data_IF_588826149627
#
_entry.id   IF_588826149627
#
_cell.length_a   1.000
_cell.length_b   1.000
_cell.length_c   1.000
_cell.angle_alpha   90.00
_cell.angle_beta   90.00
_cell.angle_gamma   90.00
#
_symmetry.space_group_name_H-M   'P 1'
#
loop_
_entity.id
_entity.type
_entity.pdbx_description
1 polymer ?
#
# COMPACT_ATOMS: atom_id res chain seq x y z
N UNK A 1 -5.51 -48.44 25.25
CA UNK A 1 -6.31 -49.54 25.52
C UNK A 1 -7.60 -48.13 26.28
N UNK A 2 -8.72 -48.36 25.16
CA UNK A 2 -10.29 -47.35 25.41
C UNK A 2 -9.86 -45.92 25.50
N UNK A 3 -10.63 -45.57 24.93
CA UNK A 3 -11.97 -45.77 24.00
C UNK A 3 -12.23 -43.81 23.26
N UNK A 4 -12.58 -44.00 22.19
CA UNK A 4 -12.82 -42.38 21.26
C UNK A 4 -14.47 -42.35 22.05
N UNK A 5 -14.72 -40.92 22.12
CA UNK A 5 -16.09 -40.69 22.42
C UNK A 5 -16.31 -38.85 21.41
N UNK A 6 -17.01 -39.20 20.24
CA UNK A 6 -17.32 -38.42 19.12
C UNK A 6 -18.46 -38.07 19.27
N UNK A 7 -18.89 -36.40 19.74
CA UNK A 7 -20.67 -35.88 20.09
C UNK A 7 -20.63 -34.93 18.49
N UNK A 8 -21.19 -35.80 17.23
CA UNK A 8 -21.39 -34.72 16.44
C UNK A 8 -23.21 -34.43 16.94
N UNK A 9 -22.97 -32.72 16.76
CA UNK A 9 -24.32 -32.45 16.46
C UNK A 9 -24.73 -31.34 15.19
N UNK A 10 -26.05 -32.58 14.25
CA UNK A 10 -26.55 -31.98 13.53
C UNK A 10 -27.52 -30.85 13.89
N UNK A 11 -27.48 -29.81 13.27
CA UNK A 11 -28.46 -28.57 13.29
C UNK A 11 -28.93 -28.17 11.75
N UNK A 12 -30.04 -28.26 11.67
CA UNK A 12 -31.52 -28.65 10.34
C UNK A 12 -31.21 -27.42 9.98
N UNK A 13 -31.57 -27.29 8.54
CA UNK A 13 -32.01 -26.30 7.23
C UNK A 13 -33.18 -26.34 6.99
N UNK A 14 -34.09 -24.83 7.61
CA UNK A 14 -34.65 -25.23 7.15
C UNK A 14 -35.38 -24.03 5.73
N UNK A 15 -36.20 -24.21 5.15
CA UNK A 15 -36.29 -23.77 3.39
C UNK A 15 -37.76 -23.42 3.81
N UNK A 16 -38.01 -22.13 3.31
CA UNK A 16 -39.28 -21.41 3.07
C UNK A 16 -39.61 -20.52 1.93
N UNK A 17 -40.42 -21.19 1.04
CA UNK A 17 -40.42 -20.75 -0.19
C UNK A 17 -41.93 -19.58 -0.03
N UNK A 18 -41.85 -18.39 -0.29
CA UNK A 18 -42.92 -17.55 -0.67
C UNK A 18 -43.10 -17.49 -1.93
N UNK A 19 -44.73 -17.20 -2.53
CA UNK A 19 -44.95 -17.36 -3.60
C UNK A 19 -45.83 -16.42 -4.45
N UNK A 20 -45.97 -15.89 -5.29
CA UNK A 20 -46.73 -14.97 -6.09
C UNK A 20 -46.13 -13.72 -6.43
N UNK A 21 -46.97 -13.07 -8.38
CA UNK A 21 -47.87 -13.51 -8.67
C UNK A 21 -47.41 -13.02 -10.30
N UNK A 22 -47.57 -13.58 -11.02
CA UNK A 22 -48.19 -13.20 -12.43
C UNK A 22 -48.70 -12.37 -13.07
N UNK A 23 -49.25 -10.71 -14.31
CA UNK A 23 -49.66 -11.11 -15.01
C UNK A 23 -48.73 -10.10 -16.12
N UNK A 24 -48.61 -11.01 -17.49
CA UNK A 24 -49.51 -10.75 -18.82
C UNK A 24 -49.40 -9.10 -19.25
N UNK A 25 -49.11 -9.02 -20.40
CA UNK A 25 -48.78 -7.88 -21.67
C UNK A 25 -50.18 -8.00 -21.88
N UNK A 26 -50.51 -6.11 -22.60
CA UNK A 26 -50.87 -6.28 -23.77
C UNK A 26 -50.50 -4.35 -23.97
N UNK A 27 -50.21 -4.55 -25.22
CA UNK A 27 -49.66 -2.82 -26.45
C UNK A 27 -51.05 -2.44 -26.31
N UNK A 28 -50.59 -0.71 -26.89
CA UNK A 28 -51.16 -0.21 -28.03
C UNK A 28 -51.84 0.93 -27.99
N UNK A 29 -51.29 1.93 -28.61
CA UNK A 29 -52.00 3.21 -29.41
C UNK A 29 -51.12 4.52 -28.67
N UNK A 30 -50.44 5.15 -29.41
CA UNK A 30 -50.15 5.98 -30.44
C UNK A 30 -50.56 7.47 -29.69
N UNK A 31 -49.69 7.83 -30.02
CA UNK A 31 -49.40 9.26 -30.90
C UNK A 31 -48.65 10.06 -31.22
N UNK A 32 -48.43 10.42 -32.61
CA UNK A 32 -47.85 11.16 -33.17
C UNK A 32 -47.07 12.37 -32.76
N UNK A 33 -45.32 12.72 -32.82
CA UNK A 33 -45.32 14.09 -33.34
C UNK A 33 -43.57 13.91 -33.78
N UNK A 34 -43.58 14.22 -35.01
CA UNK A 34 -42.65 14.13 -35.80
C UNK A 34 -41.96 15.56 -35.63
N UNK A 35 -40.79 15.34 -34.74
CA UNK A 35 -39.50 16.75 -34.86
C UNK A 35 -38.14 16.32 -34.71
N UNK A 36 -37.81 16.67 -36.12
CA UNK A 36 -36.57 17.14 -36.93
C UNK A 36 -35.20 16.46 -35.70
N UNK A 37 -34.77 16.24 -36.50
CA UNK A 37 -33.33 15.95 -36.42
C UNK A 37 -32.26 17.45 -36.58
N UNK A 38 -31.79 17.49 -35.50
CA UNK A 38 -30.64 18.41 -35.90
C UNK A 38 -29.26 18.09 -34.87
N UNK A 39 -28.69 17.56 -35.64
CA UNK A 39 -27.07 17.70 -35.16
C UNK A 39 -26.43 18.58 -34.66
N UNK A 40 -26.20 18.92 -32.87
CA UNK A 40 -25.06 20.06 -32.84
C UNK A 40 -24.11 19.18 -32.13
N UNK A 41 -23.15 19.38 -32.29
CA UNK A 41 -21.73 18.61 -31.40
C UNK A 41 -21.44 19.66 -30.54
N UNK A 42 -21.57 19.26 -29.27
CA UNK A 42 -21.76 19.81 -28.01
C UNK A 42 -19.76 19.31 -27.98
N UNK A 43 -19.21 20.39 -27.89
CA UNK A 43 -17.79 20.55 -27.54
C UNK A 43 -17.80 20.59 -26.36
N UNK A 44 -17.61 20.06 -25.32
CA UNK A 44 -17.33 19.85 -23.75
C UNK A 44 -15.98 20.03 -23.77
N UNK A 45 -15.85 21.30 -23.35
CA UNK A 45 -14.21 21.96 -23.19
C UNK A 45 -13.90 21.26 -21.98
N UNK A 46 -12.84 20.38 -22.00
CA UNK A 46 -12.01 20.25 -21.08
C UNK A 46 -11.56 21.11 -19.54
N UNK A 47 -12.16 21.11 -18.83
CA UNK A 47 -11.74 22.05 -17.99
C UNK A 47 -10.23 21.23 -17.26
N UNK A 48 -8.89 22.18 -17.59
CA UNK A 48 -8.20 21.66 -17.03
C UNK A 48 -7.78 21.93 -15.43
N UNK A 49 -7.32 20.87 -14.45
CA UNK A 49 -7.14 21.02 -13.40
C UNK A 49 -6.00 21.57 -13.25
N UNK A 50 -6.37 22.90 -12.18
CA UNK A 50 -5.32 23.49 -11.93
C UNK A 50 -4.26 23.46 -11.23
N UNK A 51 -3.09 22.90 -11.25
CA UNK A 51 -1.84 22.65 -10.67
C UNK A 51 -2.00 23.40 -9.39
N UNK A 52 -2.02 22.84 -7.90
CA UNK A 52 -1.96 23.99 -7.01
C UNK A 52 -0.06 23.79 -6.51
N UNK A 53 0.36 25.19 -6.63
CA UNK A 53 1.58 25.61 -6.72
C UNK A 53 2.15 24.54 -5.84
N UNK A 54 2.99 23.90 -6.05
CA UNK A 54 3.82 23.51 -4.78
C UNK A 54 4.37 24.45 -3.77
N UNK A 55 4.31 24.23 -2.45
CA UNK A 55 4.99 25.32 -1.22
C UNK A 55 6.37 25.71 -1.86
N UNK A 56 5.99 26.77 -1.94
CA UNK A 56 7.53 27.46 -2.10
C UNK A 56 8.97 27.10 -1.18
N UNK A 57 9.40 26.66 -1.33
CA UNK A 57 11.03 26.14 -0.80
C UNK A 57 11.35 27.34 -0.25
N UNK A 58 11.41 27.61 0.29
CA UNK A 58 11.99 28.76 0.97
C UNK A 58 13.68 29.17 0.92
N UNK A 59 13.49 30.95 0.22
CA UNK A 59 15.08 31.17 -0.06
C UNK A 59 16.33 30.96 0.81
N UNK A 60 15.67 30.21 2.34
CA UNK A 60 17.05 30.34 3.09
C UNK A 60 17.39 28.58 3.12
N UNK A 61 17.09 27.63 1.63
CA UNK A 61 17.04 26.41 1.73
C UNK A 61 18.60 25.75 1.45
N UNK A 62 19.39 25.45 2.89
CA UNK A 62 20.46 24.65 2.85
C UNK A 62 20.60 22.86 2.35
N UNK A 63 21.41 22.83 1.31
CA UNK A 63 21.36 22.04 0.20
C UNK A 63 22.13 21.10 0.95
N UNK A 64 21.67 19.60 1.19
CA UNK A 64 22.83 18.39 1.77
C UNK A 64 22.67 17.43 0.90
N UNK A 65 23.84 17.22 0.26
CA UNK A 65 24.53 16.30 -0.92
C UNK A 65 25.50 15.46 -0.31
N UNK A 66 25.43 14.20 -1.07
CA UNK A 66 26.11 12.95 -0.30
C UNK A 66 25.88 11.50 -0.79
N UNK A 67 26.67 10.77 -0.52
CA UNK A 67 26.31 9.15 -1.26
C UNK A 67 27.12 8.27 0.07
N UNK A 68 26.08 7.29 0.58
CA UNK A 68 26.40 6.12 0.96
C UNK A 68 26.77 5.06 0.76
N UNK A 69 28.02 5.03 1.07
CA UNK A 69 29.11 3.71 0.41
C UNK A 69 28.92 2.58 1.78
N UNK A 70 29.24 1.41 1.51
CA UNK A 70 29.74 -0.05 2.18
C UNK A 70 31.17 0.06 1.89
N UNK A 71 32.16 0.42 2.83
CA UNK A 71 32.98 0.26 3.12
C UNK A 71 33.89 -1.58 2.60
N UNK A 72 32.76 -2.54 2.77
CA UNK A 72 33.22 -3.53 2.96
C UNK A 72 32.31 -4.31 1.48
N UNK A 73 33.09 -5.62 1.00
CA UNK A 73 32.27 -6.19 0.41
C UNK A 73 30.98 -6.95 0.82
N UNK A 74 29.63 -6.01 -0.55
CA UNK A 74 28.59 -6.59 -0.34
C UNK A 74 27.99 -7.80 -0.07
N UNK A 75 27.54 -8.18 0.88
CA UNK A 75 27.06 -9.63 1.39
C UNK A 75 26.33 -10.33 0.15
N UNK A 76 26.12 -11.22 -0.02
CA UNK A 76 25.81 -12.43 -1.26
C UNK A 76 24.17 -12.26 -0.73
N UNK A 77 23.37 -11.00 -1.26
CA UNK A 77 21.83 -11.55 -0.88
C UNK A 77 21.13 -12.57 -1.12
N UNK A 78 20.14 -13.63 -0.58
CA UNK A 78 19.82 -14.58 -0.32
C UNK A 78 18.42 -14.64 -1.94
N UNK A 79 18.03 -15.19 -2.54
CA UNK A 79 17.04 -15.69 -3.12
C UNK A 79 15.90 -15.95 -2.37
N UNK A 80 15.05 -15.27 -2.67
CA UNK A 80 13.43 -15.28 -1.56
C UNK A 80 12.26 -16.41 -2.51
N UNK A 81 12.46 -17.28 -1.09
CA UNK A 81 11.52 -18.68 -1.02
C UNK A 81 10.22 -18.41 -1.50
N UNK A 82 9.76 -17.81 -2.86
CA UNK A 82 8.41 -17.37 -3.42
C UNK A 82 7.16 -18.29 -4.03
N UNK A 83 7.72 -19.80 -4.09
CA UNK A 83 6.95 -20.73 -4.33
C UNK A 83 5.89 -21.06 -3.77
N UNK A 84 5.28 -21.00 -2.64
CA UNK A 84 4.47 -21.70 -1.98
C UNK A 84 3.10 -20.41 -2.02
N UNK A 85 3.29 -19.34 -2.72
CA UNK A 85 2.25 -18.99 -3.42
C UNK A 85 2.63 -18.23 -5.18
N UNK A 86 1.65 -18.76 -5.53
CA UNK A 86 1.64 -18.84 -7.03
C UNK A 86 1.36 -17.50 -7.75
N UNK A 87 0.86 -16.72 -7.53
CA UNK A 87 0.72 -15.42 -8.02
C UNK A 87 2.57 -14.97 -7.77
N UNK A 88 2.90 -14.98 -6.44
CA UNK A 88 4.30 -14.62 -6.04
C UNK A 88 5.57 -15.22 -6.85
N UNK A 89 5.30 -16.58 -7.16
CA UNK A 89 6.28 -17.16 -8.11
C UNK A 89 6.25 -16.65 -9.38
N UNK A 90 4.82 -16.39 -9.86
CA UNK A 90 4.47 -15.74 -11.24
C UNK A 90 5.14 -14.55 -11.67
N UNK A 91 5.48 -13.62 -10.58
CA UNK A 91 6.20 -12.73 -10.49
C UNK A 91 7.49 -12.21 -10.81
N UNK A 92 8.17 -13.37 -10.50
CA UNK A 92 9.66 -13.57 -10.63
C UNK A 92 10.05 -14.97 -11.55
N UNK A 93 8.84 -15.40 -12.25
CA UNK A 93 9.71 -16.34 -12.90
C UNK A 93 10.73 -16.16 -13.95
N UNK A 94 11.28 -14.74 -14.51
CA UNK A 94 12.69 -14.45 -15.35
C UNK A 94 13.41 -14.37 -14.47
N UNK A 95 13.61 -13.85 -12.58
CA UNK A 95 14.62 -13.37 -12.01
C UNK A 95 14.20 -13.85 -10.40
N UNK A 96 14.19 -14.61 -10.06
CA UNK A 96 14.30 -14.42 -8.29
C UNK A 96 14.57 -13.41 -7.84
N UNK A 97 13.51 -12.64 -7.27
CA UNK A 97 13.99 -12.15 -5.57
C UNK A 97 15.01 -12.08 -5.06
N UNK A 98 15.16 -10.87 -4.05
CA UNK A 98 16.47 -11.13 -3.37
C UNK A 98 15.59 -10.05 -2.19
N UNK A 99 16.36 -10.69 -0.94
CA UNK A 99 16.62 -9.69 -0.37
C UNK A 99 17.33 -8.44 -0.11
N UNK A 100 16.14 -7.84 0.56
CA UNK A 100 17.25 -6.50 0.05
C UNK A 100 17.68 -5.46 1.37
N UNK A 101 18.27 -6.49 2.25
CA UNK A 101 18.36 -6.05 3.97
C UNK A 101 20.12 -5.44 3.42
N UNK A 102 20.80 -6.25 2.36
CA UNK A 102 21.85 -4.85 1.99
C UNK A 102 21.64 -4.89 0.39
N UNK A 103 21.59 -3.67 -0.65
CA UNK A 103 21.75 -3.38 -1.79
C UNK A 103 22.27 -2.88 -2.10
N UNK A 104 23.63 -2.97 -3.05
CA UNK A 104 24.67 -2.42 -3.29
C UNK A 104 25.18 -2.16 -4.56
N UNK A 105 25.32 -0.95 -5.15
CA UNK A 105 25.53 -0.59 -6.48
C UNK A 105 26.93 -0.93 -6.97
N UNK A 106 27.28 -0.89 -7.65
CA UNK A 106 28.89 -1.50 -8.61
C UNK A 106 29.93 -0.50 -7.99
N UNK A 107 29.59 0.51 -7.25
CA UNK A 107 30.61 1.27 -6.35
C UNK A 107 30.54 1.37 -4.82
N UNK A 108 30.07 0.51 -4.54
CA UNK A 108 29.28 0.10 -3.51
C UNK A 108 28.33 1.05 -2.71
N UNK A 109 27.88 1.92 -3.63
CA UNK A 109 26.73 2.81 -3.06
C UNK A 109 25.68 1.99 -2.50
N UNK A 110 25.24 2.46 -0.88
CA UNK A 110 23.85 1.73 -0.85
C UNK A 110 22.51 2.21 -1.34
N UNK A 111 21.75 1.56 -1.57
CA UNK A 111 20.25 1.85 -1.68
C UNK A 111 19.55 1.69 -0.53
N UNK A 112 18.35 1.99 -0.49
CA UNK A 112 17.62 1.70 0.75
C UNK A 112 18.19 2.67 2.02
N UNK A 113 18.77 3.59 2.21
CA UNK A 113 19.10 3.99 3.08
C UNK A 113 18.26 5.36 3.73
N UNK A 114 17.92 5.22 5.09
CA UNK A 114 17.08 6.51 6.05
C UNK A 114 18.85 7.78 6.57
N UNK A 115 18.44 8.68 6.12
CA UNK A 115 19.22 9.85 6.23
C UNK A 115 18.43 10.97 6.93
N UNK A 116 18.47 11.29 8.14
CA UNK A 116 17.76 12.53 8.80
C UNK A 116 18.56 13.86 9.40
N UNK A 117 18.07 14.71 9.48
CA UNK A 117 18.37 16.32 10.37
C UNK A 117 18.47 15.78 12.07
N UNK A 118 19.30 15.43 12.90
CA UNK A 118 18.72 14.92 14.21
C UNK A 118 18.69 16.16 14.88
N UNK A 119 18.55 17.55 14.23
CA UNK A 119 18.66 18.75 14.97
C UNK A 119 18.04 20.03 14.31
N UNK A 120 16.96 20.08 14.40
CA UNK A 120 16.51 21.38 13.38
C UNK A 120 15.39 21.80 14.15
N UNK A 121 15.40 23.65 14.29
CA UNK A 121 14.46 24.42 14.72
C UNK A 121 13.49 25.04 13.90
N UNK A 122 12.62 25.09 14.24
CA UNK A 122 10.96 25.18 13.49
C UNK A 122 10.03 24.75 14.02
N UNK A 123 8.88 25.22 12.93
CA UNK A 123 7.45 24.79 13.52
C UNK A 123 6.93 23.79 12.31
N UNK A 124 7.17 22.46 12.19
CA UNK A 124 6.67 21.67 10.52
C UNK A 124 5.18 21.05 10.98
N UNK A 125 4.11 21.56 10.48
CA UNK A 125 3.18 21.29 10.37
C UNK A 125 3.51 19.80 9.19
N UNK A 126 2.68 18.70 9.37
CA UNK A 126 2.90 17.37 8.66
C UNK A 126 2.27 17.78 7.16
N UNK A 127 2.93 17.51 6.49
CA UNK A 127 2.62 17.73 5.23
C UNK A 127 1.38 16.77 4.95
N UNK A 128 -0.16 17.28 4.22
CA UNK A 128 -0.77 16.11 3.52
C UNK A 128 -1.08 15.46 2.67
N UNK A 129 0.27 15.36 2.04
CA UNK A 129 0.53 14.65 0.77
C UNK A 129 0.88 12.93 1.48
N UNK A 130 -0.22 11.88 1.76
CA UNK A 130 0.11 10.66 1.98
C UNK A 130 1.58 10.06 1.81
N UNK A 131 2.45 9.77 2.64
CA UNK A 131 3.87 8.80 2.23
C UNK A 131 3.12 7.39 1.50
N UNK A 132 3.60 7.27 0.84
CA UNK A 132 2.72 5.32 0.25
C UNK A 132 3.68 4.51 0.79
N UNK A 133 3.48 3.32 1.22
CA UNK A 133 3.70 1.52 1.02
C UNK A 133 2.91 0.68 0.00
N UNK A 134 3.79 0.18 -0.73
CA UNK A 134 3.03 -0.55 -1.60
C UNK A 134 3.44 -2.01 -1.81
N UNK A 135 2.42 -3.11 -1.59
CA UNK A 135 2.73 -4.28 -1.90
C UNK A 135 2.92 -4.76 -3.33
N UNK A 136 3.60 -4.95 -3.80
CA UNK A 136 3.92 -5.06 -5.02
C UNK A 136 5.13 -6.07 -5.52
N UNK A 137 4.81 -7.03 -6.36
CA UNK A 137 5.74 -8.38 -6.61
C UNK A 137 5.88 -9.26 -5.18
N UNK A 138 5.05 -9.19 -4.29
CA UNK A 138 4.91 -9.71 -3.13
C UNK A 138 6.60 -9.51 -2.05
N UNK A 139 6.72 -8.29 -2.74
CA UNK A 139 7.58 -7.35 -1.48
C UNK A 139 6.60 -6.02 -1.01
N UNK A 140 7.92 -5.17 -0.15
CA UNK A 140 7.02 -3.40 0.03
C UNK A 140 7.87 -2.50 -0.33
N UNK A 141 6.99 -2.34 -1.24
CA UNK A 141 7.73 -0.47 -1.63
C UNK A 141 7.12 0.43 -0.90
N UNK A 142 8.48 1.43 -0.98
CA UNK A 142 9.74 1.43 -0.95
C UNK A 142 10.12 0.45 0.46
N UNK A 143 11.41 0.08 0.56
CA UNK A 143 11.61 -1.39 1.25
C UNK A 143 12.22 -0.22 2.96
N UNK A 144 12.38 1.07 2.53
CA UNK A 144 12.95 2.01 3.14
C UNK A 144 12.14 3.63 3.23
N UNK A 145 11.12 3.58 4.22
CA UNK A 145 10.35 4.79 4.57
C UNK A 145 10.79 5.72 5.32
N UNK A 146 10.42 7.12 5.48
CA UNK A 146 10.31 8.05 6.74
C UNK A 146 8.79 8.65 6.35
N UNK A 147 8.30 9.35 7.44
CA UNK A 147 7.16 10.35 7.92
C UNK A 147 7.22 10.97 8.39
N UNK A 148 6.23 12.55 8.52
CA UNK A 148 6.14 12.89 9.41
C UNK A 148 4.71 12.27 10.66
N UNK A 149 5.13 12.72 11.77
CA UNK A 149 4.01 12.66 12.98
C UNK A 149 2.68 13.49 12.03
N UNK A 150 1.48 12.44 12.30
CA UNK A 150 0.44 13.41 11.80
C UNK A 150 0.38 13.33 10.46
N UNK A 151 1.14 12.89 9.43
CA UNK A 151 1.30 12.71 7.92
C UNK A 151 0.28 11.36 7.71
N UNK A 152 -0.40 11.09 6.59
CA UNK A 152 -0.92 10.36 6.24
C UNK A 152 0.12 9.38 5.68
N UNK A 153 0.34 7.82 6.49
CA UNK A 153 0.47 6.31 5.41
C UNK A 153 -0.45 6.20 4.52
N UNK A 154 -0.33 5.72 3.35
CA UNK A 154 -1.61 5.33 2.29
C UNK A 154 -0.58 3.69 2.13
N UNK A 155 -1.47 2.97 2.51
CA UNK A 155 -0.88 1.73 2.04
C UNK A 155 -1.66 0.80 1.30
N UNK A 156 -1.15 0.85 0.30
CA UNK A 156 -1.70 -0.11 -1.05
C UNK A 156 -1.15 -1.59 -1.01
N UNK A 157 -2.30 -2.35 -1.45
CA UNK A 157 -1.95 -3.76 -2.30
C UNK A 157 -1.99 -3.89 -3.82
N UNK A 158 -0.97 -3.77 -4.33
CA UNK A 158 -0.78 -3.74 -6.39
C UNK A 158 -0.85 -5.20 -6.51
N UNK A 159 -0.74 -6.27 -5.69
CA UNK A 159 -0.56 -7.77 -5.83
C UNK A 159 -2.16 -8.54 -5.70
N UNK A 160 -2.34 -9.37 -6.78
CA UNK A 160 -3.37 -9.98 -6.64
C UNK A 160 -3.38 -11.53 -5.97
N UNK A 161 -2.72 -11.35 -4.39
CA UNK A 161 -2.58 -12.23 -3.63
C UNK A 161 -2.98 -11.54 -2.61
N UNK A 162 -3.04 -12.23 -1.07
CA UNK A 162 -3.44 -12.07 -0.26
C UNK A 162 -1.71 -11.34 0.71
N UNK A 163 -2.12 -10.14 1.14
CA UNK A 163 -1.17 -9.53 2.33
C UNK A 163 -1.73 -9.34 3.22
N UNK A 164 -0.46 -8.71 4.12
CA UNK A 164 -1.16 -7.67 5.43
C UNK A 164 0.11 -6.44 5.43
N UNK A 165 0.05 -5.52 6.20
CA UNK A 165 0.91 -4.64 7.15
C UNK A 165 0.67 -5.10 8.60
N UNK A 166 1.78 -5.24 8.67
CA UNK A 166 2.13 -5.61 10.79
C UNK A 166 3.42 -4.47 10.99
N UNK A 167 2.64 -2.89 11.37
CA UNK A 167 4.26 -2.58 11.53
C UNK A 167 4.26 -2.51 13.47
N UNK A 168 5.44 -2.74 13.69
CA UNK A 168 5.85 -2.93 14.79
C UNK A 168 6.58 -1.91 15.88
N UNK A 169 6.55 -0.60 15.63
CA UNK A 169 6.54 0.28 16.46
C UNK A 169 6.72 0.16 17.79
N UNK A 170 7.51 0.72 18.68
CA UNK A 170 7.74 0.53 20.07
C UNK A 170 7.25 1.84 20.70
N UNK A 171 7.25 3.07 20.44
CA UNK A 171 6.25 4.18 20.77
C UNK A 171 5.06 4.00 20.24
N UNK A 172 4.90 4.49 19.18
CA UNK A 172 3.57 4.48 18.59
C UNK A 172 3.13 2.55 18.51
N UNK A 173 1.29 3.49 18.86
CA UNK A 173 0.77 1.63 18.37
C UNK A 173 0.55 0.81 17.34
N UNK A 174 0.78 -0.46 17.96
CA UNK A 174 1.20 -1.81 16.47
C UNK A 174 -0.16 -2.02 15.60
N UNK A 175 -0.03 -2.11 14.48
CA UNK A 175 -1.30 -2.49 14.26
C UNK A 175 -0.94 -3.76 13.27
N UNK A 176 -2.24 -4.74 12.81
CA UNK A 176 -1.72 -5.57 11.93
C UNK A 176 -3.37 -5.51 10.99
N UNK A 177 -2.86 -5.15 9.56
CA UNK A 177 -4.29 -5.27 8.75
C UNK A 177 -3.96 -5.97 7.56
N UNK A 178 -5.10 -7.04 7.37
CA UNK A 178 -5.28 -7.47 6.00
C UNK A 178 -5.52 -6.66 5.02
N UNK A 179 -4.75 -6.42 4.12
CA UNK A 179 -5.26 -5.96 2.51
C UNK A 179 -5.09 -7.40 1.13
N UNK A 180 -6.69 -8.76 1.50
CA UNK A 180 -6.95 -9.83 0.70
C UNK A 180 -6.51 -9.24 -0.61
N UNK A 181 -7.02 -8.21 -1.49
CA UNK A 181 -7.91 -8.03 -2.80
C UNK A 181 -6.97 -6.60 -3.58
N UNK A 182 -6.74 -7.07 -5.13
CA UNK A 182 -5.47 -6.33 -5.83
C UNK A 182 -6.18 -4.92 -5.67
N UNK A 183 -5.53 -4.03 -5.85
CA UNK A 183 -5.64 -2.14 -5.45
C UNK A 183 -6.80 -2.17 -4.43
N UNK A 184 -6.62 -2.57 -3.28
CA UNK A 184 -6.94 -2.27 -1.79
C UNK A 184 -6.44 -1.29 -1.55
N UNK A 185 -6.65 -0.33 -0.66
CA UNK A 185 -6.25 0.86 0.11
C UNK A 185 -6.62 1.55 1.24
N UNK A 186 -5.95 1.46 1.68
CA UNK A 186 -5.92 1.90 3.28
C UNK A 186 -4.93 3.08 4.46
N UNK A 187 -5.74 3.72 5.45
CA UNK A 187 -4.68 5.23 5.65
C UNK A 187 -4.55 4.96 7.25
N UNK A 188 -3.12 4.99 7.61
CA UNK A 188 -2.52 4.85 8.74
C UNK A 188 -2.23 6.27 9.11
N UNK A 189 -1.93 6.58 10.47
CA UNK A 189 -1.14 7.68 10.81
C UNK A 189 -0.44 7.32 12.15
N UNK A 190 0.79 7.86 12.58
CA UNK A 190 1.47 8.47 13.89
C UNK A 190 1.46 9.31 14.78
N UNK A 191 1.47 9.11 15.81
CA UNK A 191 1.28 10.36 16.56
C UNK A 191 2.32 11.08 17.34
N UNK A 192 3.19 10.27 17.57
CA UNK A 192 4.39 10.19 18.24
C UNK A 192 5.71 10.51 17.09
N UNK A 193 6.81 11.31 17.46
CA UNK A 193 8.20 10.98 17.09
C UNK A 193 8.76 9.24 17.35
N UNK A 194 8.98 8.36 16.50
CA UNK A 194 9.97 7.44 16.37
C UNK A 194 10.68 6.91 15.80
N UNK A 195 12.33 7.96 15.54
CA UNK A 195 13.24 8.00 14.51
C UNK A 195 13.75 6.98 14.68
N UNK A 196 13.79 6.28 15.70
CA UNK A 196 14.89 4.51 15.11
C UNK A 196 13.59 3.63 14.39
N UNK A 197 13.96 3.38 13.37
CA UNK A 197 13.38 2.58 12.71
C UNK A 197 12.98 1.45 12.70
N UNK A 198 11.49 0.94 12.89
CA UNK A 198 10.98 0.02 13.40
C UNK A 198 10.75 -0.67 11.92
N UNK A 199 10.40 -2.31 12.03
CA UNK A 199 10.12 -3.19 11.08
C UNK A 199 8.61 -2.85 11.01
N UNK A 200 8.15 -2.96 9.63
CA UNK A 200 6.92 -3.61 8.93
C UNK A 200 7.12 -4.86 8.82
N UNK A 201 6.06 -5.66 8.86
CA UNK A 201 6.57 -7.18 8.08
C UNK A 201 4.98 -7.93 7.48
N UNK A 202 4.88 -8.45 6.71
CA UNK A 202 4.03 -9.45 6.19
C UNK A 202 3.66 -10.88 7.11
N UNK A 203 2.49 -11.16 7.71
CA UNK A 203 2.19 -12.43 8.64
C UNK A 203 2.50 -13.06 7.60
N UNK A 204 1.66 -13.02 6.25
CA UNK A 204 1.16 -14.41 5.54
C UNK A 204 2.53 -14.94 4.41
N UNK A 205 3.62 -13.87 4.30
CA UNK A 205 4.48 -14.10 3.37
C UNK A 205 6.33 -13.64 4.24
N UNK A 206 6.58 -14.43 5.07
CA UNK A 206 7.37 -14.56 6.61
C UNK A 206 8.86 -13.18 5.61
N UNK A 207 8.79 -13.21 4.04
CA UNK A 207 9.94 -12.35 3.58
C UNK A 207 9.82 -10.79 3.22
N UNK A 208 8.74 -10.84 3.19
CA UNK A 208 7.97 -9.57 3.30
C UNK A 208 8.35 -8.56 4.41
N UNK A 209 9.77 -7.60 4.32
CA UNK A 209 9.77 -6.66 5.39
C UNK A 209 10.18 -5.40 4.54
N UNK A 210 10.04 -4.53 5.55
CA UNK A 210 10.04 -3.11 5.34
C UNK A 210 10.44 -2.48 6.61
N UNK A 211 11.40 -0.85 6.53
CA UNK A 211 11.70 -0.26 7.73
C UNK A 211 10.76 1.11 7.73
N UNK A 212 10.23 1.78 8.89
CA UNK A 212 9.95 2.97 8.73
C UNK A 212 10.39 3.83 9.96
N UNK A 213 10.40 5.16 9.96
CA UNK A 213 10.47 5.99 11.16
C UNK A 213 9.56 7.29 10.97
N UNK A 214 9.22 7.21 12.24
CA UNK A 214 8.16 8.83 12.32
C UNK A 214 9.22 9.94 12.86
N UNK A 215 9.26 11.33 12.21
CA UNK A 215 9.81 12.58 12.29
C UNK A 215 9.03 13.38 12.59
N UNK A 216 9.28 14.59 13.65
CA UNK A 216 8.85 15.37 13.90
C UNK A 216 8.80 16.93 12.95
N UNK A 217 9.69 16.41 11.52
CA UNK A 217 9.76 17.30 11.05
C UNK A 217 10.42 16.35 9.14
N UNK A 218 10.23 17.44 8.47
CA UNK A 218 10.53 16.71 7.07
C UNK A 218 11.29 16.27 6.51
N UNK A 219 13.03 16.44 7.22
CA UNK A 219 14.50 16.44 6.89
C UNK A 219 15.20 15.51 7.27
#
# INVERSE_FOLDING_TARGET
MRKFLIVLLAGSLTLACGKGKEAKEEEEGTDDQALQTSATAATTATSAAATAPAAAVSADAATITGTVKLTAAPPAMPALQMSADPYCASQHASAPAKDEEVVAGPGGELENVFVYIKQINGNFPPSSTPVVIDQHGCQYHPHVLALQVGQPLQIKNSDNTLHNIHALPTVNPQFNEGQPVQGMVSTKKFDKPEITPFKVKCDVHGWMKAWMAVLPHPF
#
